data_IF_386526325542
#
_entry.id   IF_386526325542
#
_cell.length_a   1.000
_cell.length_b   1.000
_cell.length_c   1.000
_cell.angle_alpha   90.00
_cell.angle_beta   90.00
_cell.angle_gamma   90.00
#
_symmetry.space_group_name_H-M   'P 1'
#
loop_
_entity.id
_entity.type
_entity.pdbx_description
1 polymer ?
#
# COMPACT_ATOMS: atom_id res chain seq x y z
N UNK A 1 7.15 -21.69 -7.60
CA UNK A 1 6.82 -22.12 -5.75
C UNK A 1 6.27 -21.04 -5.21
N UNK A 2 4.61 -21.01 -4.87
CA UNK A 2 3.61 -20.24 -4.16
C UNK A 2 3.31 -18.88 -4.80
N UNK A 3 2.84 -19.14 -6.05
CA UNK A 3 1.62 -18.08 -6.55
C UNK A 3 0.01 -18.12 -5.46
N UNK A 4 0.53 -17.66 -4.09
CA UNK A 4 -0.91 -17.05 -3.80
C UNK A 4 -0.94 -15.43 -4.35
N UNK A 5 -1.62 -15.33 -4.78
CA UNK A 5 -2.43 -14.08 -6.18
C UNK A 5 -2.57 -13.10 -4.99
N UNK A 6 -1.50 -12.63 -4.05
CA UNK A 6 -1.27 -11.06 -3.91
C UNK A 6 -1.74 -10.44 -5.18
N UNK A 7 -2.72 -9.40 -4.99
CA UNK A 7 -2.40 -8.08 -6.34
C UNK A 7 -0.85 -7.47 -6.26
N UNK A 8 0.01 -7.06 -7.06
CA UNK A 8 1.11 -6.62 -6.64
C UNK A 8 0.72 -4.94 -6.53
N UNK A 9 1.91 -4.02 -5.91
CA UNK A 9 1.03 -2.62 -5.94
C UNK A 9 0.77 -2.08 -6.95
N UNK A 10 1.21 -2.21 -8.39
CA UNK A 10 1.43 -1.42 -9.62
C UNK A 10 0.12 -1.98 -10.21
N UNK A 11 -0.27 -3.09 -9.91
CA UNK A 11 -1.48 -3.63 -10.06
C UNK A 11 -2.87 -3.32 -9.35
N UNK A 12 -2.43 -3.04 -7.78
CA UNK A 12 -3.74 -2.61 -7.01
C UNK A 12 -3.86 -0.83 -7.53
N UNK A 13 -2.46 -0.15 -7.65
CA UNK A 13 -2.39 1.14 -7.66
C UNK A 13 -3.44 0.81 -9.51
N UNK A 14 -3.09 0.58 -10.47
CA UNK A 14 -4.16 0.30 -11.55
C UNK A 14 -5.87 -0.27 -11.43
N UNK A 15 -5.85 -0.71 -10.56
CA UNK A 15 -7.50 -1.22 -10.57
C UNK A 15 -8.17 0.44 -9.56
N UNK A 16 -7.18 0.77 -9.05
CA UNK A 16 -7.93 1.68 -7.74
C UNK A 16 -8.21 2.66 -8.61
N UNK A 17 -7.26 3.02 -9.99
CA UNK A 17 -7.24 4.26 -10.90
C UNK A 17 -8.77 3.85 -11.67
N UNK A 18 -9.04 2.59 -12.11
CA UNK A 18 -10.19 2.15 -12.86
C UNK A 18 -11.11 2.14 -12.06
N UNK A 19 -11.52 2.06 -10.57
CA UNK A 19 -12.74 2.18 -9.96
C UNK A 19 -12.91 3.63 -9.03
N UNK A 20 -11.72 4.37 -9.29
CA UNK A 20 -11.91 6.29 -9.16
C UNK A 20 -12.75 6.51 -10.50
N UNK A 21 -11.87 6.16 -11.43
CA UNK A 21 -12.63 6.74 -13.12
C UNK A 21 -14.14 5.75 -13.27
N UNK A 22 -14.08 4.84 -13.05
CA UNK A 22 -16.12 4.69 -12.93
C UNK A 22 -16.90 5.07 -12.06
N UNK A 23 -16.34 5.72 -10.89
CA UNK A 23 -17.70 5.50 -10.07
C UNK A 23 -17.60 7.08 -9.93
N UNK A 24 -16.45 8.57 -10.23
CA UNK A 24 -16.45 9.98 -11.69
C UNK A 24 -17.55 9.85 -12.50
N UNK A 25 -17.76 8.46 -13.50
CA UNK A 25 -19.26 8.63 -14.26
C UNK A 25 -20.24 9.09 -13.41
N UNK A 26 -19.98 8.03 -12.71
CA UNK A 26 -21.87 8.09 -12.07
C UNK A 26 -23.01 7.57 -12.39
N UNK A 27 -22.69 6.64 -13.27
CA UNK A 27 -23.90 6.20 -14.25
C UNK A 27 -24.00 4.66 -13.53
N UNK A 28 -23.63 4.32 -12.55
CA UNK A 28 -24.11 2.70 -11.70
C UNK A 28 -25.04 2.59 -10.75
N UNK A 29 -25.92 1.49 -10.73
CA UNK A 29 -26.19 1.59 -9.90
C UNK A 29 -26.09 1.98 -8.42
N UNK A 30 -26.30 2.39 -7.45
CA UNK A 30 -26.07 2.20 -6.22
C UNK A 30 -25.42 1.17 -5.28
N UNK A 31 -26.08 -0.50 -5.53
CA UNK A 31 -25.35 -1.70 -4.94
C UNK A 31 -24.03 -1.34 -5.93
N UNK A 32 -23.84 -1.32 -6.76
CA UNK A 32 -22.56 -1.60 -7.63
C UNK A 32 -21.20 -0.49 -7.37
N UNK A 33 -21.95 0.68 -7.38
CA UNK A 33 -20.87 1.72 -6.61
C UNK A 33 -20.78 1.52 -5.07
N UNK A 34 -21.23 0.93 -4.44
CA UNK A 34 -20.93 0.40 -3.06
C UNK A 34 -20.22 -0.35 -2.84
N UNK A 35 -19.83 -1.84 -4.25
CA UNK A 35 -19.09 -2.64 -4.02
C UNK A 35 -17.61 -2.11 -4.50
N UNK A 36 -17.28 -1.33 -5.43
CA UNK A 36 -16.56 -0.40 -6.55
C UNK A 36 -16.03 0.32 -5.11
N UNK A 37 -16.55 0.92 -4.18
CA UNK A 37 -16.32 1.94 -3.22
C UNK A 37 -15.30 0.79 -1.88
N UNK A 38 -16.18 -0.19 -1.57
CA UNK A 38 -15.60 -0.75 -0.64
C UNK A 38 -13.92 -1.98 -1.12
N UNK A 39 -13.95 -1.99 -2.31
CA UNK A 39 -12.52 -2.26 -3.18
C UNK A 39 -11.98 -1.84 -3.12
N UNK A 40 -12.22 -0.20 -3.44
CA UNK A 40 -11.38 0.79 -3.54
C UNK A 40 -10.75 1.00 -2.27
N UNK A 41 -11.26 0.87 -0.93
CA UNK A 41 -11.25 1.38 -0.18
C UNK A 41 -10.06 0.08 1.01
N UNK A 42 -9.93 -1.28 0.24
CA UNK A 42 -9.56 -2.15 0.45
C UNK A 42 -8.24 -2.12 0.00
N UNK A 43 -8.07 -1.79 -1.36
CA UNK A 43 -7.19 -1.33 -2.70
C UNK A 43 -6.14 -0.31 -1.73
N UNK A 44 -6.69 1.47 -1.84
CA UNK A 44 -6.28 1.79 -1.15
C UNK A 44 -5.41 1.75 0.77
N UNK A 45 -5.93 1.02 1.36
CA UNK A 45 -5.34 0.37 2.38
C UNK A 45 -3.76 -0.54 2.73
N UNK A 46 -4.76 -1.47 1.30
CA UNK A 46 -2.92 -2.26 1.14
C UNK A 46 -1.85 -1.43 0.33
N UNK A 47 -2.42 -0.16 -0.41
CA UNK A 47 -0.76 0.22 -1.23
C UNK A 47 -0.37 0.89 -0.06
N UNK A 48 -1.30 2.19 0.55
CA UNK A 48 -0.19 2.40 2.19
C UNK A 48 0.14 1.59 3.23
N UNK A 49 -0.11 0.50 3.05
CA UNK A 49 0.34 -0.41 4.05
C UNK A 49 2.05 -1.06 3.44
N UNK A 50 1.92 -0.85 2.00
CA UNK A 50 2.98 -1.08 0.90
C UNK A 50 4.13 -0.52 1.00
N UNK A 51 3.82 0.97 1.28
CA UNK A 51 4.23 2.37 1.28
C UNK A 51 5.26 2.46 2.04
N UNK A 52 4.23 1.93 3.25
CA UNK A 52 5.13 2.32 4.69
C UNK A 52 6.02 1.37 4.73
N UNK A 53 6.07 0.14 4.92
CA UNK A 53 7.23 -0.42 4.43
C UNK A 53 8.30 -0.83 3.80
N UNK A 54 8.13 0.16 3.01
CA UNK A 54 9.58 0.58 1.94
C UNK A 54 9.80 1.57 2.15
N UNK A 55 9.31 2.57 2.92
CA UNK A 55 9.49 3.88 3.61
C UNK A 55 10.48 3.31 4.58
N UNK A 56 10.13 2.38 6.03
CA UNK A 56 10.79 1.75 6.92
C UNK A 56 11.99 1.16 6.28
N UNK A 57 12.13 0.87 5.78
CA UNK A 57 13.34 -0.26 4.70
C UNK A 57 14.45 1.02 4.70
N UNK A 58 13.92 2.02 3.32
CA UNK A 58 14.82 2.95 3.21
C UNK A 58 15.43 3.71 4.55
N UNK A 59 14.30 3.85 5.74
CA UNK A 59 14.80 4.74 6.64
C UNK A 59 16.10 3.74 7.62
N UNK A 60 15.98 2.22 7.57
CA UNK A 60 17.06 1.58 8.17
C UNK A 60 18.30 1.60 7.17
N UNK A 61 18.08 1.61 6.06
CA UNK A 61 19.05 1.69 5.02
C UNK A 61 20.01 3.38 5.18
N UNK A 62 19.06 4.35 5.29
CA UNK A 62 20.01 5.68 5.92
C UNK A 62 20.70 5.84 6.97
N UNK A 63 19.78 4.86 8.03
CA UNK A 63 20.69 4.61 9.43
C UNK A 63 21.78 3.70 9.47
N UNK A 64 21.94 3.25 8.46
CA UNK A 64 23.20 2.17 8.55
C UNK A 64 24.26 2.43 7.23
N UNK A 65 23.93 3.21 6.06
CA UNK A 65 24.81 4.13 5.58
C UNK A 65 25.37 5.11 6.62
N UNK A 66 24.92 5.74 7.56
CA UNK A 66 25.29 6.99 7.59
C UNK A 66 26.11 6.84 9.14
N UNK A 67 26.43 5.75 9.18
CA UNK A 67 27.16 4.87 10.88
C UNK A 67 26.59 5.21 11.97
N UNK A 68 25.31 5.51 12.26
CA UNK A 68 24.53 5.51 13.12
C UNK A 68 24.68 4.34 13.55
N UNK A 69 24.96 3.08 13.90
CA UNK A 69 25.02 2.03 14.56
C UNK A 69 24.22 3.12 16.10
N UNK A 70 22.95 2.52 16.58
CA UNK A 70 22.68 3.39 17.79
C UNK A 70 22.93 1.86 18.35
N UNK A 71 24.28 1.94 19.43
CA UNK A 71 25.07 1.58 20.25
C UNK A 71 24.14 1.91 21.73
N UNK A 72 22.63 1.43 21.51
CA UNK A 72 21.99 1.42 23.16
C UNK A 72 23.11 0.89 24.05
N UNK A 73 23.32 2.01 24.78
CA UNK A 73 24.56 1.90 26.25
C UNK A 73 23.23 0.84 26.67
N UNK A 74 24.75 -0.61 27.04
CA UNK A 74 24.17 -1.09 28.29
C UNK A 74 24.62 -0.48 29.57
N UNK A 75 23.58 -0.01 29.99
CA UNK A 75 23.74 0.55 31.24
C UNK A 75 24.17 -0.71 32.30
N UNK A 76 25.67 -0.71 32.83
CA UNK A 76 25.71 -1.62 33.83
C UNK A 76 25.49 -1.23 34.87
#
# INVERSE_FOLDING_TARGET
MDVKSEINFEQAMERLEEIVGKLDVGDLPLDESLLLFEEGVSLARQCSVRLKDAEGRLEMLLKRANGTTDTEPLEI
#
